data_IF_540213458227
#
_entry.id   IF_540213458227
#
_cell.length_a   1.000
_cell.length_b   1.000
_cell.length_c   1.000
_cell.angle_alpha   90.00
_cell.angle_beta   90.00
_cell.angle_gamma   90.00
#
_symmetry.space_group_name_H-M   'P 1'
#
loop_
_entity.id
_entity.type
_entity.pdbx_description
1 polymer ?
#
# COMPACT_ATOMS: atom_id res chain seq x y z
N UNK A 1 -30.68 -3.89 -25.41
CA UNK A 1 -29.29 -4.40 -24.37
C UNK A 1 -28.70 -3.47 -23.48
N UNK A 2 -28.82 -2.92 -22.04
CA UNK A 2 -27.66 -2.39 -21.57
C UNK A 2 -27.04 -2.81 -21.65
N UNK A 3 -25.63 -2.72 -22.66
CA UNK A 3 -23.92 -2.66 -22.58
C UNK A 3 -23.38 -2.93 -21.22
N UNK A 4 -23.17 -3.52 -20.57
CA UNK A 4 -22.62 -4.23 -19.04
C UNK A 4 -21.08 -3.88 -19.28
N UNK A 5 -20.73 -3.13 -19.15
CA UNK A 5 -18.61 -2.88 -18.98
C UNK A 5 -18.19 -2.97 -17.77
N UNK A 6 -17.94 -4.60 -17.36
CA UNK A 6 -17.05 -5.01 -16.44
C UNK A 6 -15.52 -4.24 -16.29
N UNK A 7 -15.58 -3.30 -15.15
CA UNK A 7 -14.60 -3.23 -14.62
C UNK A 7 -13.33 -3.94 -14.64
N UNK A 8 -11.60 -3.58 -14.74
CA UNK A 8 -10.83 -4.11 -14.11
C UNK A 8 -10.78 -5.30 -13.34
N UNK A 9 -10.99 -6.54 -13.08
CA UNK A 9 -10.58 -7.25 -12.19
C UNK A 9 -9.07 -7.68 -11.83
N UNK A 10 -8.58 -7.36 -10.85
CA UNK A 10 -6.85 -7.25 -10.75
C UNK A 10 -6.59 -8.44 -9.31
N UNK A 11 -5.80 -9.47 -10.09
CA UNK A 11 -4.90 -10.05 -8.57
C UNK A 11 -3.59 -9.01 -8.28
N UNK A 12 -3.08 -9.49 -7.18
CA UNK A 12 -1.83 -9.23 -6.77
C UNK A 12 -0.85 -9.74 -7.45
N UNK A 13 -0.02 -9.25 -8.19
CA UNK A 13 0.94 -9.76 -9.60
C UNK A 13 1.94 -10.98 -8.63
N UNK A 14 2.32 -11.10 -7.66
CA UNK A 14 2.22 -12.14 -6.60
C UNK A 14 1.49 -13.65 -6.48
N UNK A 15 0.12 -13.17 -6.33
CA UNK A 15 -0.64 -14.38 -6.10
C UNK A 15 -0.48 -15.83 -6.90
N UNK A 16 -0.63 -16.71 -6.61
CA UNK A 16 -0.28 -17.93 -7.45
C UNK A 16 -2.29 -18.07 -8.25
N UNK A 17 -2.25 -18.85 -9.33
CA UNK A 17 -3.60 -18.69 -10.01
C UNK A 17 -4.61 -18.91 -9.27
N UNK A 18 -4.42 -20.03 -8.20
CA UNK A 18 -5.69 -20.56 -7.39
C UNK A 18 -6.35 -19.51 -6.26
N UNK A 19 -4.90 -18.90 -5.79
CA UNK A 19 -4.94 -17.80 -4.48
C UNK A 19 -6.35 -16.56 -5.23
N UNK A 20 -5.93 -16.30 -7.10
CA UNK A 20 -6.14 -15.20 -7.66
C UNK A 20 -7.54 -15.44 -7.73
N UNK A 21 -8.24 -16.82 -8.22
CA UNK A 21 -9.15 -16.98 -8.79
C UNK A 21 -10.24 -16.79 -7.38
N UNK A 22 -9.26 -17.93 -6.50
CA UNK A 22 -10.76 -17.60 -5.02
C UNK A 22 -10.70 -16.39 -4.34
N UNK A 23 -9.79 -15.80 -4.80
CA UNK A 23 -10.52 -14.21 -3.94
C UNK A 23 -11.04 -13.39 -4.95
N UNK A 24 -11.00 -13.38 -6.18
CA UNK A 24 -11.75 -13.10 -7.39
C UNK A 24 -13.54 -13.84 -7.16
N UNK A 25 -13.38 -14.61 -6.92
CA UNK A 25 -14.65 -15.23 -6.54
C UNK A 25 -15.35 -14.78 -4.94
N UNK A 26 -15.34 -14.76 -3.97
CA UNK A 26 -15.34 -14.18 -3.25
C UNK A 26 -15.73 -12.60 -2.86
N UNK A 27 -14.57 -11.99 -4.04
CA UNK A 27 -15.23 -10.59 -4.00
C UNK A 27 -16.75 -10.64 -5.26
N UNK A 28 -16.63 -11.43 -5.81
CA UNK A 28 -18.32 -11.31 -6.76
C UNK A 28 -19.59 -11.79 -5.91
N UNK A 29 -18.97 -12.90 -4.95
CA UNK A 29 -20.12 -13.18 -4.15
C UNK A 29 -20.50 -12.30 -3.00
N UNK A 30 -19.39 -11.32 -2.33
CA UNK A 30 -19.39 -10.39 -1.40
C UNK A 30 -20.32 -9.37 -1.91
N UNK A 31 -20.32 -9.04 -2.88
CA UNK A 31 -20.71 -7.59 -3.97
C UNK A 31 -22.04 -7.15 -3.64
N UNK A 32 -22.84 -8.46 -4.03
CA UNK A 32 -24.34 -8.01 -3.84
C UNK A 32 -24.62 -7.61 -2.51
N UNK A 33 -24.20 -7.94 -1.43
CA UNK A 33 -24.43 -8.01 -0.10
C UNK A 33 -23.73 -6.34 0.69
N UNK A 34 -22.86 -6.32 0.56
CA UNK A 34 -21.70 -4.77 1.00
C UNK A 34 -22.25 -3.99 -0.06
N UNK A 35 -22.69 -3.95 -1.93
CA UNK A 35 -22.92 -3.29 -2.40
C UNK A 35 -24.82 -2.69 -2.72
N UNK A 36 -25.43 -3.39 -2.42
CA UNK A 36 -26.61 -3.55 -2.98
C UNK A 36 -27.10 -2.52 -3.63
N UNK A 37 -27.74 -2.64 -4.76
CA UNK A 37 -28.04 -2.21 -5.30
C UNK A 37 -27.52 -0.79 -6.27
N UNK A 38 -26.16 -0.77 -6.23
CA UNK A 38 -24.98 0.38 -6.80
C UNK A 38 -24.63 0.04 -7.94
N UNK A 39 -24.44 0.87 -9.11
CA UNK A 39 -24.14 0.71 -10.06
C UNK A 39 -22.68 0.64 -10.50
N UNK A 40 -21.81 1.42 -9.49
CA UNK A 40 -20.12 1.39 -9.21
C UNK A 40 -20.01 0.90 -8.32
N UNK A 41 -18.80 -0.12 -8.09
CA UNK A 41 -18.17 -1.04 -6.75
C UNK A 41 -16.82 -1.24 -6.99
N UNK A 42 -16.21 -1.04 -5.91
CA UNK A 42 -14.94 -1.52 -6.21
C UNK A 42 -14.76 -2.53 -4.73
N UNK A 43 -14.25 -3.47 -4.56
CA UNK A 43 -13.75 -3.99 -3.67
C UNK A 43 -12.09 -4.52 -3.60
N UNK A 44 -11.39 -4.17 -2.44
CA UNK A 44 -9.63 -4.04 -2.14
C UNK A 44 -9.96 -5.27 -1.34
N UNK A 45 -9.25 -6.13 -1.54
CA UNK A 45 -8.60 -7.99 -1.07
C UNK A 45 -7.09 -7.47 -1.14
N UNK A 46 -6.57 -8.45 0.54
CA UNK A 46 -5.12 -8.34 -0.03
C UNK A 46 -4.75 -8.97 -1.19
N UNK A 47 -4.95 -9.76 -1.78
CA UNK A 47 -4.59 -10.43 -2.87
C UNK A 47 -4.98 -10.26 -3.79
N UNK A 48 -6.60 -9.35 -3.98
CA UNK A 48 -7.14 -8.70 -5.29
C UNK A 48 -8.08 -8.04 -5.36
N UNK A 49 -8.05 -7.16 -6.19
CA UNK A 49 -9.37 -5.99 -6.72
C UNK A 49 -10.45 -6.31 -7.51
N UNK A 50 -11.80 -6.17 -7.46
CA UNK A 50 -12.65 -5.77 -7.86
C UNK A 50 -13.09 -4.85 -8.25
N UNK A 51 -13.52 -4.19 -9.58
CA UNK A 51 -13.86 -2.91 -10.13
C UNK A 51 -15.34 -3.53 -10.64
N UNK A 52 -16.35 -3.00 -10.30
CA UNK A 52 -17.97 -3.37 -11.33
C UNK A 52 -17.90 -2.27 -11.54
N UNK A 53 -18.82 -2.11 -13.02
CA UNK A 53 -19.67 -1.16 -13.06
C UNK A 53 -20.55 -0.96 -14.19
N UNK A 54 -21.67 -0.80 -14.49
CA UNK A 54 -22.93 -0.73 -15.00
C UNK A 54 -23.07 0.47 -15.18
N UNK A 55 -22.43 1.52 -14.93
CA UNK A 55 -23.03 2.68 -15.54
C UNK A 55 -22.58 3.01 -16.83
N UNK A 56 -23.51 3.96 -17.87
CA UNK A 56 -23.29 4.03 -18.97
C UNK A 56 -21.75 4.84 -19.16
N UNK A 57 -21.44 5.48 -18.18
CA UNK A 57 -20.73 6.42 -18.33
C UNK A 57 -19.26 6.27 -16.73
N UNK A 58 -18.35 5.71 -16.87
CA UNK A 58 -17.43 5.26 -15.16
C UNK A 58 -17.53 6.76 -14.89
N UNK A 59 -18.56 7.40 -13.71
CA UNK A 59 -17.91 8.23 -12.83
C UNK A 59 -16.76 8.72 -12.49
N UNK A 60 -16.15 9.43 -13.17
CA UNK A 60 -14.78 9.91 -13.90
C UNK A 60 -13.89 9.88 -12.06
N UNK A 61 -15.08 10.48 -10.83
CA UNK A 61 -14.24 10.13 -9.28
C UNK A 61 -13.96 9.34 -8.49
N UNK A 62 -15.06 7.73 -9.15
CA UNK A 62 -14.29 6.49 -8.64
C UNK A 62 -13.12 5.72 -8.94
N UNK A 63 -12.99 6.20 -9.89
CA UNK A 63 -11.71 5.42 -10.68
C UNK A 63 -10.13 6.33 -10.16
N UNK A 64 -10.54 7.41 -9.80
CA UNK A 64 -9.62 8.57 -9.70
C UNK A 64 -9.69 8.53 -7.90
N UNK A 65 -10.39 7.98 -7.13
CA UNK A 65 -10.39 8.48 -5.54
C UNK A 65 -9.44 7.63 -5.05
N UNK A 66 -7.73 7.86 -4.44
CA UNK A 66 -7.20 7.14 -4.05
C UNK A 66 -7.49 6.97 -2.18
N UNK A 67 -8.03 5.09 -2.02
CA UNK A 67 -8.25 5.32 -0.51
C UNK A 67 -6.82 5.06 0.47
N UNK A 68 -6.86 5.60 1.54
CA UNK A 68 -5.77 5.65 2.23
C UNK A 68 -5.74 5.16 3.39
N UNK A 69 -4.79 4.11 3.72
CA UNK A 69 -4.55 3.36 5.36
C UNK A 69 -3.35 3.22 5.98
N UNK A 70 -3.31 3.29 6.89
CA UNK A 70 -2.02 3.14 7.62
C UNK A 70 -2.42 2.38 9.55
N UNK A 71 -1.28 1.70 9.46
CA UNK A 71 -0.78 1.16 10.56
C UNK A 71 -0.88 2.74 11.84
N UNK A 72 -1.86 2.19 13.15
CA UNK A 72 -1.87 3.08 14.20
C UNK A 72 0.02 3.23 15.01
N UNK A 73 0.56 2.60 14.56
CA UNK A 73 1.96 1.85 15.42
C UNK A 73 2.85 3.07 14.49
N UNK A 74 3.97 4.03 15.04
CA UNK A 74 4.96 4.66 14.50
C UNK A 74 6.09 4.34 14.91
N UNK A 75 6.78 4.23 13.95
CA UNK A 75 8.44 4.06 14.38
C UNK A 75 9.04 4.85 15.29
N UNK A 76 9.82 4.41 16.20
CA UNK A 76 10.12 5.60 17.44
C UNK A 76 11.46 6.13 17.36
N UNK A 77 12.34 5.22 16.89
CA UNK A 77 13.61 5.57 16.47
C UNK A 77 14.03 6.40 14.90
N UNK A 78 15.28 6.86 14.59
CA UNK A 78 15.46 7.34 13.14
C UNK A 78 14.32 7.80 12.23
N UNK A 79 12.79 8.09 12.46
CA UNK A 79 12.11 8.74 12.15
C UNK A 79 12.37 9.12 10.79
N UNK A 80 13.19 10.29 10.91
CA UNK A 80 13.59 10.74 9.38
C UNK A 80 13.89 9.98 8.20
N UNK A 81 15.28 8.93 8.92
CA UNK A 81 16.05 8.45 7.79
C UNK A 81 14.80 7.23 7.19
N UNK A 82 13.67 6.52 8.47
CA UNK A 82 12.91 5.66 8.07
C UNK A 82 11.82 6.31 7.17
N UNK A 83 11.23 7.51 7.02
CA UNK A 83 10.57 8.18 5.91
C UNK A 83 11.33 8.22 4.36
N UNK A 84 12.61 8.70 4.56
CA UNK A 84 13.38 9.03 3.72
C UNK A 84 13.15 7.24 2.48
N UNK A 85 13.80 6.42 3.84
CA UNK A 85 14.09 5.39 3.49
C UNK A 85 13.00 4.50 2.72
N UNK A 86 11.37 4.76 3.27
CA UNK A 86 9.86 4.21 2.47
C UNK A 86 10.15 5.20 1.33
N UNK A 87 10.52 6.37 1.80
CA UNK A 87 9.81 7.21 0.05
C UNK A 87 10.58 6.26 -1.14
N UNK A 88 11.73 6.55 -0.61
CA UNK A 88 13.12 5.49 -1.74
C UNK A 88 12.65 4.45 -2.62
N UNK A 89 11.85 3.42 -1.24
CA UNK A 89 11.82 1.80 -1.85
C UNK A 89 10.37 1.95 -2.75
N UNK A 90 9.41 2.66 -1.89
CA UNK A 90 8.18 3.07 -2.62
C UNK A 90 8.53 3.49 -4.38
N UNK A 91 9.22 4.49 -4.67
CA UNK A 91 9.68 4.81 -5.83
C UNK A 91 10.32 3.63 -6.70
N UNK A 92 11.42 3.12 -6.20
CA UNK A 92 11.88 2.20 -6.77
C UNK A 92 11.32 1.36 -7.07
N UNK A 93 10.58 0.39 -6.06
CA UNK A 93 9.28 -0.71 -6.61
C UNK A 93 8.78 -0.02 -7.43
N UNK A 94 7.67 1.31 -7.70
CA UNK A 94 7.12 1.87 -8.88
C UNK A 94 7.56 1.96 -9.81
N UNK A 95 9.47 2.01 -10.03
CA UNK A 95 9.44 2.43 -11.05
C UNK A 95 9.87 0.90 -11.91
N UNK A 96 10.24 -0.26 -11.23
CA UNK A 96 10.49 -1.24 -11.41
C UNK A 96 9.21 -1.89 -12.31
N UNK A 97 7.81 -1.74 -11.30
CA UNK A 97 6.86 -1.72 -11.87
C UNK A 97 5.98 -1.40 -12.93
N UNK A 98 6.60 -0.24 -13.41
CA UNK A 98 6.24 0.62 -14.28
C UNK A 98 6.67 -0.09 -15.31
N UNK A 99 8.03 0.14 -15.99
CA UNK A 99 9.45 -0.16 -16.81
C UNK A 99 9.69 -1.56 -17.03
N UNK A 100 9.97 -2.31 -15.74
CA UNK A 100 10.60 -4.02 -15.87
C UNK A 100 10.06 -4.81 -15.82
N UNK A 101 8.54 -4.71 -15.68
CA UNK A 101 7.41 -5.64 -15.23
C UNK A 101 6.35 -5.19 -15.81
N UNK A 102 6.12 -6.51 -16.72
CA UNK A 102 5.04 -6.84 -18.03
C UNK A 102 3.41 -6.89 -17.20
N UNK A 103 3.50 -7.39 -15.98
CA UNK A 103 2.43 -7.50 -14.64
C UNK A 103 1.94 -6.45 -14.50
N UNK A 104 2.79 -5.25 -14.76
CA UNK A 104 2.67 -3.45 -14.23
C UNK A 104 3.10 -4.22 -12.69
N UNK A 105 3.75 -4.96 -11.86
CA UNK A 105 3.95 -5.46 -10.51
C UNK A 105 5.37 -5.99 -9.84
N UNK A 106 5.75 -4.68 -8.95
CA UNK A 106 7.30 -5.47 -8.50
C UNK A 106 6.39 -4.99 -6.88
N UNK A 107 8.03 -5.86 -6.20
CA UNK A 107 7.80 -6.27 -5.06
C UNK A 107 9.08 -5.46 -4.59
N UNK A 108 9.65 -5.16 -3.35
CA UNK A 108 10.78 -4.52 -2.80
C UNK A 108 11.22 -4.68 -1.50
N UNK A 109 12.46 -4.62 -1.07
CA UNK A 109 12.83 -4.55 0.16
C UNK A 109 13.85 -3.71 0.64
N UNK A 110 14.11 -2.91 1.40
CA UNK A 110 15.41 -2.40 2.52
C UNK A 110 15.07 -3.02 3.51
N UNK A 111 16.70 -2.53 4.16
CA UNK A 111 17.22 -2.81 5.08
C UNK A 111 17.06 -1.62 5.97
N UNK A 112 16.91 -1.60 7.34
CA UNK A 112 16.17 -0.50 7.98
C UNK A 112 17.32 -0.24 9.73
N UNK A 113 16.94 -0.62 10.54
CA UNK A 113 17.33 -1.03 11.91
C UNK A 113 16.86 -2.15 12.61
N UNK A 114 17.29 -2.47 14.36
CA UNK A 114 17.32 -3.10 14.85
C UNK A 114 15.57 -3.83 15.13
N UNK A 115 14.91 -3.03 15.48
CA UNK A 115 13.22 -2.66 15.67
C UNK A 115 12.85 -2.67 14.61
N UNK A 116 13.04 -2.64 13.41
CA UNK A 116 12.47 -3.22 12.09
C UNK A 116 13.34 -3.06 10.99
N UNK A 117 13.91 -4.84 10.85
CA UNK A 117 15.68 -5.22 10.16
C UNK A 117 15.06 -4.79 8.59
N UNK A 118 14.11 -4.79 8.01
CA UNK A 118 13.93 -4.48 7.14
C UNK A 118 12.29 -3.74 6.67
N UNK A 119 12.43 -3.66 5.45
CA UNK A 119 10.55 -2.95 4.96
C UNK A 119 10.57 -3.22 3.80
N UNK A 120 9.28 -3.55 3.44
CA UNK A 120 8.65 -4.38 2.32
C UNK A 120 7.94 -3.38 1.83
N UNK A 121 7.77 -3.51 0.59
CA UNK A 121 6.74 -2.80 -0.65
C UNK A 121 5.97 -3.25 -1.40
N UNK A 122 4.99 -3.48 -1.87
CA UNK A 122 5.09 -3.69 -3.28
C UNK A 122 3.98 -2.73 -4.25
N UNK A 123 4.39 -2.19 -5.09
CA UNK A 123 3.50 -1.31 -6.13
C UNK A 123 2.69 -2.04 -7.69
N UNK A 124 1.84 -1.88 -8.11
CA UNK A 124 1.14 -2.61 -8.76
C UNK A 124 0.09 -1.28 -10.02
N UNK A 125 0.26 -1.47 -10.77
CA UNK A 125 -0.90 -0.94 -11.99
C UNK A 125 -1.74 -2.14 -12.65
N UNK A 126 -2.84 -1.57 -13.49
CA UNK A 126 -3.88 -2.22 -14.14
C UNK A 126 -3.00 -2.74 -15.69
N UNK A 127 -2.48 -4.08 -15.98
CA UNK A 127 -1.73 -4.05 -17.14
C UNK A 127 -2.02 -3.75 -18.49
N UNK A 128 -3.23 -2.85 -18.86
CA UNK A 128 -3.84 -1.71 -19.86
C UNK A 128 -3.30 -0.43 -19.97
N UNK A 129 -2.14 -0.10 -18.56
CA UNK A 129 -1.52 0.83 -18.42
C UNK A 129 -0.35 1.08 -19.10
N UNK A 130 0.24 1.98 -20.07
CA UNK A 130 1.51 2.21 -20.25
C UNK A 130 2.44 2.27 -19.45
N UNK A 131 3.76 1.97 -19.75
CA UNK A 131 4.72 2.42 -18.42
C UNK A 131 5.01 3.93 -18.08
N UNK A 132 4.82 5.09 -18.90
CA UNK A 132 4.49 6.24 -18.13
C UNK A 132 3.23 6.29 -17.90
N UNK A 133 1.84 5.55 -18.18
CA UNK A 133 0.88 5.70 -17.32
C UNK A 133 0.84 5.46 -15.86
N UNK A 134 1.08 4.03 -15.87
CA UNK A 134 1.46 3.39 -14.83
C UNK A 134 2.61 4.12 -13.55
N UNK A 135 3.25 4.28 -13.91
CA UNK A 135 4.24 5.66 -13.22
C UNK A 135 3.85 6.67 -12.64
N UNK A 136 2.86 7.46 -13.50
CA UNK A 136 2.07 8.81 -13.45
C UNK A 136 1.15 8.66 -12.22
N UNK A 137 0.74 7.21 -12.41
CA UNK A 137 -0.61 7.02 -11.41
C UNK A 137 -0.07 6.62 -10.25
N UNK A 138 1.31 5.84 -9.99
CA UNK A 138 1.77 5.89 -8.98
C UNK A 138 2.02 6.85 -7.92
N UNK A 139 2.64 7.80 -8.58
CA UNK A 139 3.38 8.73 -8.56
C UNK A 139 2.70 9.83 -7.77
N UNK A 140 1.22 10.04 -8.07
CA UNK A 140 0.27 10.64 -7.66
C UNK A 140 -0.24 9.90 -6.35
N UNK A 141 -0.03 9.01 -6.14
CA UNK A 141 -0.70 8.08 -5.03
C UNK A 141 0.61 8.19 -3.55
N UNK A 142 2.20 8.38 -4.44
CA UNK A 142 3.66 8.57 -3.31
C UNK A 142 3.01 10.07 -2.67
N UNK A 143 2.50 11.24 -3.03
CA UNK A 143 2.34 12.75 -2.39
C UNK A 143 1.53 12.50 -1.04
N UNK A 144 1.26 10.83 -0.65
CA UNK A 144 0.44 10.53 0.69
C UNK A 144 1.76 10.38 1.34
N UNK A 145 2.45 9.91 1.27
CA UNK A 145 3.74 9.33 1.98
C UNK A 145 4.10 10.19 2.94
N UNK A 146 4.35 11.63 2.42
CA UNK A 146 4.59 13.05 3.37
C UNK A 146 3.65 13.45 3.91
N UNK A 147 2.65 12.96 3.37
CA UNK A 147 1.54 13.84 3.96
C UNK A 147 0.77 13.16 5.03
N UNK A 148 0.62 11.73 4.94
CA UNK A 148 -0.21 11.25 5.81
C UNK A 148 0.52 10.18 6.35
N UNK A 149 1.35 9.68 5.93
CA UNK A 149 2.35 8.20 6.32
C UNK A 149 3.39 8.38 7.15
N UNK A 150 3.69 9.45 7.87
CA UNK A 150 5.06 10.13 8.25
C UNK A 150 4.67 9.01 9.65
N UNK A 151 5.70 8.89 9.92
CA UNK A 151 6.32 7.19 10.75
C UNK A 151 5.29 6.30 10.91
N UNK A 152 4.51 5.80 10.00
CA UNK A 152 3.66 4.93 10.70
C UNK A 152 4.50 3.95 9.46
N UNK A 153 4.80 2.66 10.53
CA UNK A 153 5.01 1.27 10.15
C UNK A 153 4.74 0.45 9.20
N UNK A 154 3.52 1.04 8.66
CA UNK A 154 2.95 0.40 7.22
C UNK A 154 1.78 1.19 6.56
N UNK A 155 1.95 1.33 5.13
CA UNK A 155 0.58 1.99 4.82
C UNK A 155 0.16 1.58 3.27
N UNK A 156 -1.14 2.03 2.72
CA UNK A 156 -1.48 1.32 2.01
C UNK A 156 -2.26 2.67 0.90
N UNK A 157 -1.63 3.20 -0.63
CA UNK A 157 -2.57 3.67 -1.33
C UNK A 157 -3.50 2.90 -2.50
N UNK A 158 -4.83 2.76 -1.79
CA UNK A 158 -5.75 1.53 -2.91
C UNK A 158 -6.59 2.75 -3.93
N UNK A 159 -6.02 2.22 -5.02
CA UNK A 159 -7.20 3.16 -6.39
C UNK A 159 -6.83 1.95 -6.96
N UNK A 160 -8.08 2.34 -7.96
CA UNK A 160 -8.73 1.39 -8.81
C UNK A 160 -7.31 1.05 -10.29
N UNK A 161 -6.35 2.19 -10.49
CA UNK A 161 -5.88 1.74 -11.70
C UNK A 161 -4.49 1.48 -11.06
N UNK A 162 -3.77 2.08 -10.01
CA UNK A 162 -2.61 1.57 -9.46
C UNK A 162 -2.60 2.16 -7.80
N UNK A 163 -1.77 1.21 -7.12
CA UNK A 163 -1.76 0.96 -5.51
C UNK A 163 -0.44 0.66 -5.39
N UNK A 164 0.06 1.24 -4.16
CA UNK A 164 1.26 0.78 -3.36
C UNK A 164 0.72 0.14 -1.93
N UNK A 165 1.74 -0.60 -1.39
CA UNK A 165 1.52 -0.67 0.20
C UNK A 165 2.72 -0.77 0.54
N UNK A 166 3.62 -0.17 1.89
CA UNK A 166 4.72 -0.47 2.72
C UNK A 166 4.07 -1.05 3.83
N UNK A 167 5.14 -2.13 4.83
CA UNK A 167 5.14 -2.83 6.04
C UNK A 167 6.41 -2.85 6.28
N UNK A 168 6.87 -2.94 7.68
CA UNK A 168 7.76 -3.85 8.53
C UNK A 168 7.88 -4.97 8.55
N UNK A 169 6.88 -5.77 7.94
CA UNK A 169 6.70 -7.07 7.91
C UNK A 169 6.64 -6.89 6.24
N UNK A 170 6.82 -8.76 6.26
CA UNK A 170 6.96 -9.52 4.95
C UNK A 170 5.00 -9.53 5.11
N UNK A 171 4.39 -9.48 3.24
CA UNK A 171 3.10 -9.73 3.29
C UNK A 171 2.95 -10.36 1.97
N UNK A 172 3.49 -10.38 1.11
CA UNK A 172 3.50 -11.24 0.04
C UNK A 172 4.22 -12.28 -0.64
N UNK A 173 4.30 -13.37 -0.87
CA UNK A 173 4.46 -14.39 -1.47
C UNK A 173 5.12 -14.98 -2.46
N UNK A 174 5.63 -13.96 -3.15
CA UNK A 174 6.27 -13.60 -4.71
C UNK A 174 7.84 -13.03 -4.00
N UNK A 175 9.00 -13.43 -5.47
CA UNK A 175 9.96 -12.97 -5.12
C UNK A 175 10.58 -11.47 -4.88
N UNK A 176 11.36 -11.15 -4.10
CA UNK A 176 11.08 -9.52 -4.04
C UNK A 176 12.67 -8.84 -5.39
N UNK A 177 11.84 -8.50 -5.96
CA UNK A 177 12.59 -7.59 -7.36
C UNK A 177 13.25 -6.54 -6.92
N UNK A 178 12.75 -5.68 -6.11
CA UNK A 178 13.67 -4.45 -6.09
C UNK A 178 14.47 -4.84 -4.70
N UNK A 179 15.74 -4.61 -4.86
CA UNK A 179 16.92 -4.69 -2.77
C UNK A 179 17.28 -3.09 -2.85
N UNK A 180 16.99 -2.31 -1.68
CA UNK A 180 17.95 -1.18 -1.45
C UNK A 180 18.36 -1.81 -0.31
N UNK A 181 20.24 -1.30 -0.67
CA UNK A 181 21.01 -1.65 0.81
C UNK A 181 20.51 -0.61 1.90
N UNK A 182 21.03 -0.75 3.63
CA UNK A 182 20.71 0.05 4.38
C UNK A 182 21.32 1.22 4.10
N UNK A 183 20.99 2.29 4.43
CA UNK A 183 21.73 3.86 4.53
C UNK A 183 22.53 3.70 5.27
N UNK A 184 23.78 3.94 4.40
CA UNK A 184 25.21 4.14 5.16
C UNK A 184 25.10 4.58 6.85
N UNK A 185 25.40 4.36 7.83
CA UNK A 185 25.80 5.26 8.86
C UNK A 185 26.27 6.50 8.86
N UNK A 186 25.60 7.63 8.92
CA UNK A 186 25.90 8.83 8.96
C UNK A 186 27.59 9.13 9.54
N UNK A 187 28.69 8.70 9.36
CA UNK A 187 30.05 8.30 10.16
C UNK A 187 29.88 10.10 10.21
N UNK A 188 29.08 11.25 10.97
CA UNK A 188 29.73 12.26 11.54
C UNK A 188 29.11 12.26 13.21
N UNK A 189 30.41 11.92 13.73
CA UNK A 189 30.13 12.03 15.09
C UNK A 189 30.27 13.07 15.59
N UNK A 190 28.86 13.13 16.44
CA UNK A 190 28.41 14.49 17.42
C UNK A 190 29.76 14.52 18.63
N UNK A 191 30.70 15.31 18.29
CA UNK A 191 31.50 16.39 19.79
C UNK A 191 30.78 16.03 21.11
N UNK A 192 31.74 15.51 21.81
CA UNK A 192 30.92 15.06 23.39
C UNK A 192 30.57 16.40 23.64
N UNK A 193 29.16 16.39 24.68
CA UNK A 193 29.38 17.56 24.98
C UNK A 193 28.59 16.89 26.45
N UNK A 194 28.80 17.80 27.56
CA UNK A 194 28.86 17.17 29.05
C UNK A 194 28.20 16.63 30.25
N UNK A 195 27.94 16.04 30.57
CA UNK A 195 26.90 15.58 31.23
C UNK A 195 25.92 16.40 32.35
N UNK A 196 24.57 15.76 31.79
CA UNK A 196 23.32 16.36 32.87
C UNK A 196 22.71 14.94 33.95
N UNK A 197 22.19 15.92 34.83
CA UNK A 197 21.77 14.87 35.85
C UNK A 197 20.32 14.56 36.03
N UNK A 198 19.83 13.23 36.52
CA UNK A 198 18.31 12.65 35.92
C UNK A 198 17.73 13.30 36.75
N UNK A 199 16.33 13.39 35.79
CA UNK A 199 14.90 14.03 36.82
C UNK A 199 13.99 12.35 36.32
N UNK A 200 12.80 12.27 37.80
CA UNK A 200 12.68 11.01 37.83
C UNK A 200 11.05 10.83 36.78
N UNK A 201 10.85 9.84 37.09
CA UNK A 201 9.39 9.46 35.89
C UNK A 201 8.38 9.56 37.21
N UNK A 202 6.51 9.10 37.19
CA UNK A 202 5.78 8.32 37.35
C UNK A 202 4.45 8.36 36.36
N UNK A 203 3.48 7.88 36.15
CA UNK A 203 2.54 7.33 35.34
C UNK A 203 1.56 7.75 34.91
N UNK A 204 0.80 7.17 33.49
CA UNK A 204 -0.64 6.82 33.73
C UNK A 204 -0.73 6.15 32.45
N UNK A 205 -1.18 4.68 32.72
CA UNK A 205 -2.55 3.83 32.68
C UNK A 205 -3.52 4.79 31.16
N UNK A 206 -3.68 3.75 30.09
CA UNK A 206 -4.86 3.17 30.27
C UNK A 206 -5.82 3.65 28.77
N UNK A 207 -5.84 2.97 27.63
CA UNK A 207 -6.84 1.90 27.74
C UNK A 207 -7.16 1.49 25.90
N UNK A 208 -7.17 0.34 26.01
CA UNK A 208 -7.95 -0.09 24.37
C UNK A 208 -7.79 -0.68 23.07
N UNK A 209 -6.98 -1.64 23.18
CA UNK A 209 -6.95 -1.93 21.47
C UNK A 209 -7.80 -2.49 21.25
N UNK A 210 -8.89 -2.14 20.07
CA UNK A 210 -9.83 -2.93 19.92
C UNK A 210 -9.09 -3.58 18.22
N UNK A 211 -8.51 -4.82 18.84
CA UNK A 211 -7.96 -6.02 17.42
C UNK A 211 -9.07 -6.31 16.50
N UNK A 212 -9.64 -5.57 15.23
CA UNK A 212 -10.06 -5.80 14.07
C UNK A 212 -9.34 -6.13 13.09
N UNK A 213 -9.12 -7.41 13.43
CA UNK A 213 -9.18 -8.48 12.20
C UNK A 213 -9.81 -8.29 10.94
N UNK A 214 -8.93 -8.93 9.44
CA UNK A 214 -9.48 -8.71 8.37
C UNK A 214 -10.54 -7.50 7.54
N UNK A 215 -10.10 -6.06 7.33
CA UNK A 215 -10.86 -4.85 7.20
C UNK A 215 -10.57 -5.41 5.24
N UNK A 216 -11.61 -5.99 5.13
CA UNK A 216 -12.43 -5.31 3.71
C UNK A 216 -12.64 -3.95 3.56
N UNK A 217 -11.88 -3.93 2.34
CA UNK A 217 -12.42 -2.46 1.70
C UNK A 217 -13.45 -2.25 0.51
N UNK A 218 -14.57 -1.43 0.97
CA UNK A 218 -15.59 -1.49 -0.50
C UNK A 218 -15.87 -0.31 -0.68
N UNK A 219 -16.06 0.53 -1.91
CA UNK A 219 -16.66 1.41 -1.93
C UNK A 219 -18.14 1.17 -2.92
N UNK A 220 -19.46 2.01 -2.79
CA UNK A 220 -20.54 1.66 -3.45
C UNK A 220 -20.97 2.83 -4.00
N UNK A 221 -21.77 2.95 -4.74
CA UNK A 221 -21.96 3.97 -5.66
C UNK A 221 -23.58 3.52 -6.53
N UNK A 222 -24.55 4.82 -5.94
CA UNK A 222 -25.92 4.24 -6.18
C UNK A 222 -25.47 5.19 -8.02
#
# INVERSE_FOLDING_TARGET
>A
PPRTRSGPSLCRGDANATSCLSCLAQAFRDLPNVCNYSKVATMYYDSCTLHYSNATRDPAPVAARTYRFWESTNVTSEKGQFNRLVARLVNATADYAAFNSTRRYASGEADFDREFPKIYSWAQCTPDLTAVQCRQCLAKNMVLLPEYFVDSTGARALQVRCSFRYQTYSFFDGPVMVRLPAPAPSTEAPAPAPAAVPTVLTPSQGENTVSLAWFLLFCCLL
#
